data_IF_867108390746
#
_entry.id   IF_867108390746
#
_cell.length_a   1.000
_cell.length_b   1.000
_cell.length_c   1.000
_cell.angle_alpha   90.00
_cell.angle_beta   90.00
_cell.angle_gamma   90.00
#
_symmetry.space_group_name_H-M   'P 1'
#
loop_
_entity.id
_entity.type
_entity.pdbx_description
1 polymer ?
#
# COMPACT_ATOMS: atom_id res chain seq x y z
N UNK A 1 -30.21 15.52 -1.11
CA UNK A 1 -28.73 15.27 -0.23
C UNK A 1 -28.16 13.79 -0.75
N UNK A 2 -27.39 13.56 -1.80
CA UNK A 2 -27.38 12.38 -2.38
C UNK A 2 -26.13 11.33 -1.18
N UNK A 3 -26.66 10.38 -0.18
CA UNK A 3 -26.03 9.56 0.42
C UNK A 3 -25.20 9.12 -0.66
N UNK A 4 -23.62 9.77 0.31
CA UNK A 4 -22.70 9.22 -0.30
C UNK A 4 -22.61 8.12 -0.16
N UNK A 5 -22.02 6.86 -1.01
CA UNK A 5 -22.18 5.74 -1.46
C UNK A 5 -20.93 5.54 -0.10
N UNK A 6 -21.29 4.12 0.82
CA UNK A 6 -19.91 3.50 1.98
C UNK A 6 -19.80 2.18 0.92
N UNK A 7 -18.15 2.07 0.98
CA UNK A 7 -17.93 1.11 0.51
C UNK A 7 -17.21 -0.08 2.00
N UNK A 8 -17.21 -1.19 1.71
CA UNK A 8 -16.39 -2.00 2.81
C UNK A 8 -14.79 -1.84 2.53
N UNK A 9 -14.30 -1.83 1.41
CA UNK A 9 -12.58 -1.70 1.18
C UNK A 9 -12.45 -0.50 -0.21
N UNK A 10 -11.82 0.44 -0.04
CA UNK A 10 -11.51 1.35 -1.14
C UNK A 10 -10.27 0.65 -1.15
N UNK A 11 -9.64 0.37 -2.28
CA UNK A 11 -8.41 -0.26 -2.63
C UNK A 11 -7.72 0.75 -3.72
N UNK A 12 -6.31 1.05 -3.38
CA UNK A 12 -5.72 2.15 -4.01
C UNK A 12 -4.10 1.61 -4.06
N UNK A 13 -4.25 1.75 -6.03
CA UNK A 13 -3.17 1.32 -6.63
C UNK A 13 -2.31 2.26 -7.33
N UNK A 14 -1.57 2.50 -6.85
CA UNK A 14 -0.33 3.41 -7.86
C UNK A 14 0.44 2.81 -8.80
N UNK A 15 0.64 3.11 -10.40
CA UNK A 15 1.34 2.39 -11.39
C UNK A 15 1.84 3.31 -12.01
N UNK A 16 2.35 2.71 -12.52
CA UNK A 16 3.30 3.46 -14.02
C UNK A 16 4.14 2.58 -14.98
N UNK A 17 3.47 2.79 -16.36
CA UNK A 17 4.04 1.73 -17.54
C UNK A 17 3.73 0.36 -17.49
N UNK A 18 2.98 -0.35 -16.78
CA UNK A 18 2.48 -1.39 -16.22
C UNK A 18 1.41 -1.93 -16.36
N UNK A 19 1.01 -2.16 -17.97
CA UNK A 19 -0.64 -2.17 -18.28
C UNK A 19 -1.01 -3.55 -18.10
N UNK A 20 0.11 -4.68 -18.14
CA UNK A 20 0.00 -6.05 -17.91
C UNK A 20 0.02 -6.26 -16.29
N UNK A 21 0.82 -5.95 -15.73
CA UNK A 21 0.62 -6.16 -13.99
C UNK A 21 -0.52 -6.04 -13.67
N UNK A 22 -1.11 -4.27 -13.53
CA UNK A 22 -2.42 -3.23 -13.50
C UNK A 22 -3.33 -4.16 -14.02
N UNK A 23 -3.68 -5.13 -14.65
CA UNK A 23 -4.48 -5.81 -15.51
C UNK A 23 -4.35 -6.72 -14.72
N UNK A 24 -3.47 -7.77 -14.22
CA UNK A 24 -3.47 -9.12 -13.31
C UNK A 24 -4.01 -8.63 -11.81
N UNK A 25 -3.47 -7.63 -11.80
CA UNK A 25 -4.24 -7.32 -10.34
C UNK A 25 -5.54 -6.78 -10.32
N UNK A 26 -5.76 -6.02 -11.15
CA UNK A 26 -7.53 -5.63 -11.13
C UNK A 26 -8.20 -7.12 -11.36
N UNK A 27 -7.97 -8.19 -12.16
CA UNK A 27 -8.09 -9.31 -13.01
C UNK A 27 -8.64 -10.42 -11.08
N UNK A 28 -7.45 -10.11 -10.58
CA UNK A 28 -7.58 -10.91 -8.78
C UNK A 28 -8.69 -9.90 -8.22
N UNK A 29 -8.59 -9.09 -8.25
CA UNK A 29 -9.69 -8.16 -7.35
C UNK A 29 -10.92 -8.64 -7.73
N UNK A 30 -11.05 -8.38 -9.00
CA UNK A 30 -12.48 -8.96 -9.28
C UNK A 30 -12.86 -10.02 -8.75
N UNK A 31 -11.84 -10.99 -8.65
CA UNK A 31 -12.42 -12.47 -8.71
C UNK A 31 -12.42 -12.53 -7.27
N UNK A 32 -11.67 -11.42 -6.29
CA UNK A 32 -11.65 -11.87 -4.90
C UNK A 32 -12.72 -10.83 -4.42
N UNK A 33 -13.31 -10.35 -4.56
CA UNK A 33 -14.37 -9.13 -4.07
C UNK A 33 -15.89 -9.67 -3.27
N UNK A 34 -15.89 -11.06 -3.93
CA UNK A 34 -16.79 -11.64 -3.62
C UNK A 34 -18.15 -11.04 -3.50
N UNK A 35 -18.83 -10.77 -2.02
CA UNK A 35 -19.89 -9.98 -1.76
C UNK A 35 -19.72 -8.48 -1.20
N UNK A 36 -18.08 -8.26 -1.31
CA UNK A 36 -17.80 -6.93 -0.45
C UNK A 36 -18.47 -5.73 -1.54
N UNK A 37 -18.23 -4.92 -1.03
CA UNK A 37 -18.52 -3.47 -1.85
C UNK A 37 -17.69 -2.86 -1.75
N UNK A 38 -16.45 -3.05 -2.85
CA UNK A 38 -15.39 -2.31 -3.19
C UNK A 38 -15.32 -0.91 -4.37
N UNK A 39 -14.75 -0.48 -3.76
CA UNK A 39 -14.37 0.82 -4.93
C UNK A 39 -12.78 0.80 -5.39
N UNK A 40 -12.42 0.51 -6.44
CA UNK A 40 -10.90 0.60 -6.64
C UNK A 40 -10.50 1.95 -7.70
N UNK A 41 -10.15 2.51 -7.01
CA UNK A 41 -9.06 3.57 -7.18
C UNK A 41 -7.46 3.65 -7.99
N UNK A 42 -7.80 3.83 -8.95
CA UNK A 42 -6.08 3.72 -9.96
C UNK A 42 -5.50 5.21 -10.00
N UNK A 43 -4.26 5.42 -9.20
CA UNK A 43 -3.16 6.46 -9.44
C UNK A 43 -2.10 5.97 -10.66
N UNK A 44 -2.54 6.51 -11.56
CA UNK A 44 -1.19 6.51 -12.77
C UNK A 44 -0.33 7.50 -12.89
N UNK A 45 0.65 7.68 -12.65
CA UNK A 45 1.98 8.70 -12.72
C UNK A 45 2.36 8.76 -14.06
N UNK A 46 1.17 9.19 -14.99
CA UNK A 46 1.36 9.92 -16.20
C UNK A 46 1.87 8.60 -17.37
N UNK A 47 1.11 7.28 -17.33
CA UNK A 47 2.45 6.27 -18.15
C UNK A 47 2.04 7.25 -19.78
N UNK A 48 2.76 6.83 -20.63
CA UNK A 48 3.18 6.30 -21.61
C UNK A 48 2.09 5.82 -22.34
N UNK A 49 2.25 4.09 -21.93
CA UNK A 49 1.57 3.22 -22.16
C UNK A 49 -0.33 3.10 -21.89
N UNK A 50 -0.61 2.89 -23.09
CA UNK A 50 -2.01 2.97 -22.68
C UNK A 50 -2.56 1.92 -22.10
N UNK A 51 -3.66 2.16 -21.15
CA UNK A 51 -4.41 0.59 -20.21
C UNK A 51 -5.63 0.93 -21.10
N UNK A 52 -6.17 -0.51 -21.54
CA UNK A 52 -7.55 -0.43 -21.59
C UNK A 52 -7.88 -1.14 -20.30
N UNK A 53 -8.54 -0.23 -19.61
CA UNK A 53 -8.95 -0.76 -18.56
C UNK A 53 -10.81 -0.91 -18.21
N UNK A 54 -11.57 -0.79 -19.43
CA UNK A 54 -13.14 -0.34 -19.46
C UNK A 54 -13.31 -1.64 -19.45
N UNK A 55 -12.96 -2.65 -19.20
CA UNK A 55 -13.67 -3.97 -18.54
C UNK A 55 -13.56 -3.96 -17.35
N UNK A 56 -12.89 -2.96 -16.50
CA UNK A 56 -13.08 -3.14 -14.77
C UNK A 56 -14.02 -1.71 -14.18
N UNK A 57 -14.56 -1.87 -13.20
CA UNK A 57 -15.17 -1.03 -12.06
C UNK A 57 -14.32 -0.21 -11.59
N UNK A 58 -13.40 0.52 -12.09
CA UNK A 58 -12.32 1.78 -11.51
C UNK A 58 -12.71 2.99 -11.67
N UNK A 59 -12.62 3.75 -11.00
CA UNK A 59 -11.61 5.24 -11.14
C UNK A 59 -10.01 5.14 -11.24
N UNK A 60 -9.85 6.03 -12.34
CA UNK A 60 -8.34 6.15 -12.94
C UNK A 60 -8.50 7.57 -12.75
N UNK A 61 -7.09 8.16 -12.12
CA UNK A 61 -6.90 9.36 -11.94
C UNK A 61 -5.21 9.36 -12.36
N UNK A 62 -5.13 10.17 -13.97
CA UNK A 62 -4.12 10.36 -14.46
C UNK A 62 -3.20 11.75 -13.80
N UNK A 63 -2.19 11.36 -13.26
CA UNK A 63 -1.10 12.67 -12.70
C UNK A 63 -0.57 13.21 -13.91
N UNK A 64 -0.22 14.79 -14.01
CA UNK A 64 -0.01 15.54 -14.98
C UNK A 64 1.06 16.30 -14.72
N UNK A 65 2.28 16.59 -14.52
CA UNK A 65 3.07 15.97 -14.68
C UNK A 65 3.39 14.78 -14.66
N UNK A 66 4.52 13.79 -14.91
CA UNK A 66 4.91 12.20 -14.11
C UNK A 66 6.09 12.52 -13.33
N UNK A 67 5.42 11.93 -11.97
CA UNK A 67 6.04 12.32 -10.58
C UNK A 67 7.34 11.69 -10.66
N UNK A 68 7.48 10.21 -10.77
CA UNK A 68 8.61 9.63 -10.56
C UNK A 68 9.25 9.45 -9.44
N UNK A 69 10.32 8.62 -8.73
CA UNK A 69 11.12 8.41 -7.67
C UNK A 69 11.13 9.54 -7.20
N UNK A 70 11.76 10.81 -7.19
CA UNK A 70 12.22 11.63 -6.48
C UNK A 70 10.86 12.92 -5.99
N UNK A 71 9.63 12.51 -6.80
CA UNK A 71 8.67 13.49 -6.82
C UNK A 71 7.50 12.53 -6.28
N UNK A 72 7.47 11.46 -6.17
CA UNK A 72 6.35 10.45 -5.76
C UNK A 72 5.74 11.07 -4.43
N UNK A 73 6.33 11.16 -3.38
CA UNK A 73 5.44 12.05 -2.29
C UNK A 73 4.01 12.95 -2.99
N UNK A 74 4.18 13.53 -4.26
CA UNK A 74 2.79 14.22 -4.73
C UNK A 74 1.89 13.47 -5.42
N UNK A 75 2.40 12.23 -5.79
CA UNK A 75 1.59 11.13 -6.00
C UNK A 75 0.55 10.71 -5.23
N UNK A 76 1.28 10.05 -3.75
CA UNK A 76 0.79 10.09 -3.02
C UNK A 76 0.14 11.45 -1.72
N UNK A 77 -0.01 12.91 -2.38
CA UNK A 77 -0.65 13.86 -1.62
C UNK A 77 -2.06 13.24 -2.27
N UNK A 78 -1.92 13.31 -3.78
CA UNK A 78 -3.21 13.30 -4.42
C UNK A 78 -3.81 12.37 -4.57
N UNK A 79 -3.52 11.16 -3.76
CA UNK A 79 -4.19 9.84 -3.66
C UNK A 79 -4.89 10.41 -2.44
N UNK A 80 -4.14 10.71 -0.96
CA UNK A 80 -4.61 11.09 0.38
C UNK A 80 -5.64 12.16 0.39
N UNK A 81 -5.09 13.58 -0.64
CA UNK A 81 -6.24 14.16 -0.96
C UNK A 81 -7.85 13.51 -1.64
N UNK A 82 -7.37 13.16 -2.34
CA UNK A 82 -8.86 12.58 -2.79
C UNK A 82 -9.42 11.34 -2.16
N UNK A 83 -9.20 10.62 -1.41
CA UNK A 83 -9.75 9.53 -0.53
C UNK A 83 -10.21 10.26 0.50
N UNK A 84 -10.05 11.18 1.06
CA UNK A 84 -10.24 12.34 2.50
C UNK A 84 -12.20 11.98 2.06
N UNK A 85 -12.26 12.01 1.09
CA UNK A 85 -13.91 12.28 0.57
C UNK A 85 -14.43 11.39 0.28
N UNK A 86 -14.04 9.63 0.63
CA UNK A 86 -14.43 8.58 0.39
C UNK A 86 -14.40 8.29 1.93
N UNK A 87 -15.77 7.19 1.86
CA UNK A 87 -16.65 6.78 2.55
C UNK A 87 -16.47 5.27 2.32
N UNK A 88 -15.17 5.06 3.53
CA UNK A 88 -15.13 3.24 2.82
C UNK A 88 -14.78 2.59 4.71
N UNK A 89 -15.18 1.93 5.40
CA UNK A 89 -14.35 0.75 6.51
C UNK A 89 -13.20 0.69 6.52
N UNK A 90 -12.74 0.07 4.93
CA UNK A 90 -11.29 -0.08 5.15
C UNK A 90 -10.96 0.69 3.84
N UNK A 91 -9.44 0.72 4.00
CA UNK A 91 -8.56 1.33 2.71
C UNK A 91 -7.24 0.22 2.74
N UNK A 92 -7.34 -0.19 1.27
CA UNK A 92 -6.00 -1.14 1.40
C UNK A 92 -5.28 -0.52 0.24
N UNK A 93 -4.17 -0.44 0.49
CA UNK A 93 -3.30 0.31 -0.38
C UNK A 93 -2.57 -0.78 -1.33
N UNK A 94 -2.03 -0.94 -2.40
CA UNK A 94 -1.60 -1.86 -3.32
C UNK A 94 -0.44 -1.17 -4.05
N UNK A 95 1.00 -1.77 -4.54
CA UNK A 95 1.55 -1.84 -5.37
C UNK A 95 0.86 -2.78 -7.12
N UNK A 96 1.14 -2.25 -7.79
CA UNK A 96 0.54 -2.90 -9.15
C UNK A 96 1.17 -3.92 -9.41
N UNK A 97 2.31 -4.36 -8.88
CA UNK A 97 2.93 -5.99 -9.17
C UNK A 97 2.91 -6.89 -8.09
N UNK A 98 1.45 -6.74 -7.54
CA UNK A 98 1.56 -8.01 -6.66
C UNK A 98 -0.11 -8.63 -7.03
N UNK A 99 0.08 -10.42 -6.53
CA UNK A 99 -1.02 -10.95 -6.65
C UNK A 99 -1.60 -11.38 -5.49
N UNK A 100 -3.24 -11.29 -5.30
CA UNK A 100 -3.65 -11.63 -3.80
C UNK A 100 -3.68 -12.89 -3.56
N UNK A 101 -3.90 -13.38 -2.86
CA UNK A 101 -4.07 -14.83 -2.04
C UNK A 101 -5.73 -14.69 -2.04
N UNK A 102 -5.96 -16.50 -2.18
CA UNK A 102 -6.98 -16.77 -1.86
C UNK A 102 -7.99 -16.26 -0.09
N UNK A 103 -9.30 -15.81 -0.85
CA UNK A 103 -9.99 -14.92 0.13
C UNK A 103 -9.65 -14.24 0.88
N UNK A 104 -8.68 -12.78 0.27
CA UNK A 104 -7.43 -11.61 0.32
C UNK A 104 -8.56 -10.89 1.32
N UNK A 105 -9.72 -10.13 0.96
CA UNK A 105 -10.11 -9.22 1.15
C UNK A 105 -11.03 -10.01 3.39
N UNK A 106 -11.48 -11.11 3.27
CA UNK A 106 -12.03 -11.52 4.38
C UNK A 106 -10.58 -11.83 5.09
N UNK A 107 -10.18 -12.69 5.03
CA UNK A 107 -8.22 -12.70 5.33
C UNK A 107 -7.48 -11.70 6.32
N UNK A 108 -7.17 -10.13 5.09
CA UNK A 108 -6.56 -9.34 5.44
C UNK A 108 -7.51 -8.61 6.61
N UNK A 109 -9.08 -8.60 6.51
CA UNK A 109 -9.88 -7.98 7.27
C UNK A 109 -9.65 -8.32 8.96
N UNK A 110 -9.80 -9.84 9.03
CA UNK A 110 -9.77 -10.54 9.83
C UNK A 110 -8.44 -10.69 10.85
N UNK A 111 -7.30 -11.01 10.45
CA UNK A 111 -5.77 -10.48 11.08
C UNK A 111 -6.47 -8.86 11.61
N UNK A 112 -6.62 -7.73 10.49
CA UNK A 112 -6.40 -6.79 11.34
C UNK A 112 -7.32 -6.31 12.31
N UNK A 113 -8.66 -6.51 12.15
CA UNK A 113 -9.47 -6.81 13.10
C UNK A 113 -9.10 -7.24 14.64
N UNK A 114 -8.58 -8.14 14.59
CA UNK A 114 -7.54 -9.17 15.62
C UNK A 114 -6.74 -8.40 16.31
N UNK A 115 -6.37 -7.37 15.83
CA UNK A 115 -5.27 -6.61 16.50
C UNK A 115 -6.37 -5.88 17.39
N UNK A 116 -5.85 -6.13 18.95
CA UNK A 116 -6.75 -5.05 19.66
C UNK A 116 -5.95 -4.78 20.81
N UNK A 117 -5.43 -3.11 20.13
CA UNK A 117 -4.55 -2.40 20.57
C UNK A 117 -4.91 -0.59 20.12
N UNK A 118 -5.48 0.26 20.84
CA UNK A 118 -6.18 1.21 20.88
C UNK A 118 -5.13 2.20 20.39
N UNK A 119 -3.93 2.63 20.09
CA UNK A 119 -2.77 3.14 19.18
C UNK A 119 -2.94 2.21 17.56
N UNK A 120 -3.47 0.95 17.30
CA UNK A 120 -3.41 0.16 16.29
C UNK A 120 -3.66 1.41 15.02
N UNK A 121 -2.88 1.13 13.62
CA UNK A 121 -3.04 2.78 13.04
C UNK A 121 -3.00 1.90 11.60
N UNK A 122 -1.94 1.02 11.31
CA UNK A 122 -2.19 0.33 10.18
C UNK A 122 -1.54 -1.40 10.09
N UNK A 123 -1.84 -2.10 9.49
CA UNK A 123 -1.37 -4.01 9.10
C UNK A 123 -0.65 -3.81 7.69
N UNK A 124 0.64 -3.81 7.76
CA UNK A 124 1.30 -3.81 6.43
C UNK A 124 1.17 -5.46 6.20
N UNK A 125 0.69 -6.04 4.81
CA UNK A 125 -0.10 -6.75 4.44
C UNK A 125 1.20 -7.79 3.16
N UNK A 126 2.08 -7.26 3.00
CA UNK A 126 3.54 -7.57 1.98
C UNK A 126 4.47 -7.83 2.91
N UNK A 127 5.09 -9.87 3.34
CA UNK A 127 6.30 -10.02 4.35
C UNK A 127 7.00 -10.45 3.57
N UNK A 128 8.20 -10.39 3.61
CA UNK A 128 9.36 -10.99 2.80
C UNK A 128 10.41 -11.50 3.79
N UNK A 129 11.23 -12.26 3.27
CA UNK A 129 12.29 -12.92 4.30
C UNK A 129 13.23 -12.33 4.47
N UNK A 130 13.51 -10.79 4.47
CA UNK A 130 13.73 -9.75 5.11
C UNK A 130 13.55 -9.30 5.82
N UNK A 131 12.29 -9.11 6.38
CA UNK A 131 11.56 -8.61 7.60
C UNK A 131 11.79 -10.06 8.42
N UNK A 132 12.45 -10.78 8.26
CA UNK A 132 12.38 -12.13 9.28
C UNK A 132 13.43 -12.03 9.27
N UNK A 133 14.64 -11.69 9.16
CA UNK A 133 15.97 -11.91 9.34
C UNK A 133 16.81 -10.23 10.21
N UNK A 134 15.58 -9.60 10.92
CA UNK A 134 16.26 -8.49 10.60
C UNK A 134 16.29 -7.79 11.91
N UNK A 135 17.41 -7.28 12.08
CA UNK A 135 18.19 -5.78 12.07
C UNK A 135 17.09 -4.66 12.28
N UNK A 136 16.31 -4.79 11.75
CA UNK A 136 15.07 -4.04 11.61
C UNK A 136 13.89 -3.63 12.44
N UNK A 137 14.07 -4.74 13.51
CA UNK A 137 13.64 -5.01 14.88
C UNK A 137 14.82 -4.94 15.78
N UNK A 138 15.45 -3.70 15.78
CA UNK A 138 16.13 -3.50 17.17
C UNK A 138 14.73 -3.19 17.75
N UNK A 139 13.53 -3.53 17.76
CA UNK A 139 12.30 -4.00 18.78
C UNK A 139 12.61 -5.04 19.32
N UNK A 140 12.05 -5.30 20.42
CA UNK A 140 11.20 -6.29 20.88
C UNK A 140 10.04 -6.30 20.04
N UNK A 141 9.85 -7.07 19.02
CA UNK A 141 8.43 -7.12 18.56
C UNK A 141 7.61 -8.07 19.06
N UNK A 142 6.91 -7.60 19.54
CA UNK A 142 5.67 -8.67 20.33
C UNK A 142 5.06 -9.37 19.05
N UNK A 143 5.42 -10.78 19.58
CA UNK A 143 4.88 -12.21 18.71
C UNK A 143 3.35 -12.00 19.07
N UNK A 144 2.43 -11.64 18.21
CA UNK A 144 1.21 -12.04 18.40
C UNK A 144 0.37 -13.32 17.49
N UNK A 145 1.03 -14.09 17.19
CA UNK A 145 0.78 -15.14 16.30
C UNK A 145 0.42 -15.27 15.10
N UNK A 146 -0.29 -14.48 14.09
CA UNK A 146 -0.59 -13.89 12.97
C UNK A 146 0.55 -12.70 12.63
N UNK A 147 0.75 -11.95 13.46
CA UNK A 147 1.47 -10.64 13.13
C UNK A 147 1.98 -10.58 14.26
N UNK A 148 3.14 -9.35 13.85
CA UNK A 148 4.38 -8.91 14.81
C UNK A 148 3.95 -7.38 14.98
N UNK A 149 4.12 -6.39 15.86
CA UNK A 149 4.56 -5.27 16.20
C UNK A 149 5.64 -4.35 14.97
N UNK A 150 5.93 -3.57 14.18
CA UNK A 150 6.61 -3.30 13.48
C UNK A 150 6.92 -1.77 13.87
N UNK A 151 8.17 -0.93 13.71
CA UNK A 151 8.15 0.21 12.99
C UNK A 151 8.12 1.26 11.63
N UNK A 152 7.42 0.12 10.78
CA UNK A 152 7.90 0.60 9.36
C UNK A 152 6.61 0.16 8.62
N UNK A 153 5.70 1.38 7.49
CA UNK A 153 5.16 0.74 6.56
C UNK A 153 6.00 0.82 5.36
N UNK A 154 5.46 0.22 4.31
CA UNK A 154 6.05 -0.31 3.09
C UNK A 154 4.86 -0.38 2.05
N UNK A 155 3.98 0.68 1.98
CA UNK A 155 2.92 1.08 1.08
C UNK A 155 2.41 -0.13 0.75
N UNK A 156 2.34 -1.21 1.46
CA UNK A 156 1.08 -2.48 1.23
C UNK A 156 0.46 -2.56 2.22
N UNK A 157 -0.39 -1.86 2.68
CA UNK A 157 -1.09 -2.13 4.01
C UNK A 157 -2.38 -2.23 4.14
N UNK A 158 -3.47 -2.76 5.18
CA UNK A 158 -4.46 -1.92 5.20
C UNK A 158 -4.62 -1.01 6.49
N UNK A 159 -6.04 -0.11 6.33
CA UNK A 159 -6.12 0.81 7.57
C UNK A 159 -7.42 1.13 7.02
N UNK A 160 -7.44 2.20 8.43
CA UNK A 160 -8.95 2.68 8.25
C UNK A 160 -8.95 4.12 8.22
N UNK A 161 -9.56 5.16 8.23
CA UNK A 161 -9.85 6.81 7.17
C UNK A 161 -8.84 7.58 8.60
N UNK A 162 -8.52 7.00 9.74
CA UNK A 162 -7.59 7.67 10.83
C UNK A 162 -6.00 7.14 10.81
N UNK A 163 -5.50 6.71 9.92
CA UNK A 163 -4.37 6.46 9.49
C UNK A 163 -4.19 7.94 8.43
N UNK A 164 -4.99 8.52 7.28
CA UNK A 164 -4.86 9.55 6.35
C UNK A 164 -5.19 10.74 7.93
N UNK A 165 -6.18 10.89 8.55
CA UNK A 165 -6.56 11.83 9.03
C UNK A 165 -5.25 12.16 10.55
N UNK A 166 -4.50 11.18 11.10
CA UNK A 166 -3.28 11.35 11.57
C UNK A 166 -2.51 12.37 10.65
N UNK A 167 -2.15 11.75 9.64
CA UNK A 167 -1.25 11.90 8.50
C UNK A 167 -1.37 13.98 7.89
N UNK A 168 -2.46 14.20 8.73
CA UNK A 168 -3.28 15.36 8.03
C UNK A 168 -3.08 15.03 6.42
N UNK A 169 -3.51 14.01 5.56
CA UNK A 169 -3.73 13.70 4.47
C UNK A 169 -2.34 13.88 3.33
N UNK A 170 -1.43 14.01 3.76
CA UNK A 170 -0.50 15.02 3.16
C UNK A 170 1.11 14.32 4.06
N UNK A 171 1.94 13.93 2.89
CA UNK A 171 3.45 13.77 2.92
C UNK A 171 3.96 14.99 2.56
N UNK A 172 5.54 15.15 3.51
CA UNK A 172 5.90 16.50 3.19
C UNK A 172 7.36 15.86 2.21
N UNK A 173 7.56 16.84 1.95
CA UNK A 173 8.31 17.23 0.55
C UNK A 173 10.18 16.11 1.29
N UNK A 174 10.10 14.80 0.06
CA UNK A 174 11.37 14.63 0.12
C UNK A 174 12.72 14.87 -0.17
N UNK A 175 13.45 15.46 0.59
CA UNK A 175 14.75 16.31 -0.02
C UNK A 175 15.26 15.55 -0.81
N UNK A 176 15.81 16.26 -1.91
CA UNK A 176 16.59 15.54 -3.18
C UNK A 176 18.07 15.50 -2.44
N UNK A 177 18.60 15.41 -1.43
CA UNK A 177 19.85 15.56 -1.17
C UNK A 177 19.68 13.70 -0.96
N UNK A 178 18.65 13.28 -0.22
CA UNK A 178 18.29 11.73 -0.31
C UNK A 178 19.29 10.62 -1.19
N UNK A 179 19.49 11.46 -2.15
CA UNK A 179 19.63 10.58 -3.72
C UNK A 179 21.09 10.94 -4.11
N UNK A 180 21.39 11.77 -3.27
CA UNK A 180 23.07 12.21 -4.09
C UNK A 180 24.25 11.12 -3.70
N UNK A 181 24.28 11.02 -2.26
CA UNK A 181 25.04 9.73 -2.36
C UNK A 181 24.68 8.53 -2.55
N UNK A 182 23.24 7.79 -2.78
CA UNK A 182 22.77 6.57 -3.37
C UNK A 182 21.89 6.71 -3.89
N UNK A 183 21.62 6.86 -5.15
CA UNK A 183 20.52 6.98 -5.93
C UNK A 183 19.59 6.15 -5.97
N UNK A 184 20.07 4.59 -5.84
CA UNK A 184 19.16 3.69 -5.66
C UNK A 184 18.30 3.08 -4.14
N UNK A 185 18.38 4.21 -3.46
CA UNK A 185 17.22 4.71 -2.26
C UNK A 185 15.98 4.79 -2.76
N UNK A 186 15.05 4.53 -2.21
CA UNK A 186 13.39 4.14 -2.18
C UNK A 186 13.02 5.65 -2.41
N UNK A 187 12.01 5.89 -2.40
CA UNK A 187 11.17 7.09 -2.83
C UNK A 187 11.26 7.38 -1.13
N UNK A 188 11.26 6.88 -0.18
CA UNK A 188 11.48 7.87 1.04
C UNK A 188 10.00 8.02 1.83
N UNK A 189 8.62 7.63 1.16
CA UNK A 189 7.59 8.06 1.62
C UNK A 189 7.25 6.79 2.40
N UNK A 190 7.40 5.67 2.20
CA UNK A 190 7.41 4.40 3.99
C UNK A 190 8.10 5.20 5.02
N UNK A 191 9.48 5.59 5.11
CA UNK A 191 10.05 5.91 5.88
C UNK A 191 9.46 7.43 6.45
N UNK A 192 8.71 8.51 6.02
CA UNK A 192 8.70 9.31 6.60
C UNK A 192 6.99 9.16 7.42
N UNK A 193 6.02 8.02 6.97
CA UNK A 193 5.25 7.91 7.04
C UNK A 193 5.17 7.39 8.59
N UNK A 194 6.23 6.35 8.45
CA UNK A 194 6.57 5.39 9.84
C UNK A 194 7.42 6.69 11.18
N UNK A 195 7.97 7.16 10.74
CA UNK A 195 8.51 8.37 11.70
C UNK A 195 7.73 9.12 12.24
N UNK A 196 6.91 9.50 11.32
CA UNK A 196 5.51 10.64 11.70
C UNK A 196 4.55 9.52 12.90
N UNK A 197 4.49 8.77 12.36
CA UNK A 197 3.23 7.59 13.21
C UNK A 197 4.02 7.17 14.32
N UNK A 198 5.15 6.79 14.37
CA UNK A 198 5.71 6.52 15.25
C UNK A 198 6.31 7.26 16.81
N UNK A 199 6.08 8.94 15.96
CA UNK A 199 6.76 9.83 17.10
C UNK A 199 4.99 10.08 17.50
N UNK A 200 4.39 10.26 17.01
CA UNK A 200 2.62 10.15 17.33
C UNK A 200 2.43 9.34 18.03
N UNK A 201 3.13 8.41 18.53
CA UNK A 201 3.19 6.99 19.61
C UNK A 201 1.85 5.96 18.57
N UNK A 202 1.87 6.23 17.45
CA UNK A 202 1.05 5.05 17.02
C UNK A 202 1.33 3.76 16.61
N UNK A 203 1.19 2.38 16.61
CA UNK A 203 1.20 1.49 16.40
C UNK A 203 1.26 1.00 14.85
N UNK A 204 2.22 0.56 14.63
CA UNK A 204 2.03 -0.26 13.10
C UNK A 204 2.62 -1.92 13.20
N UNK A 205 1.45 -2.62 12.53
CA UNK A 205 1.31 -4.23 12.38
C UNK A 205 2.24 -5.19 10.87
N UNK A 206 2.26 -5.90 11.42
CA UNK A 206 2.83 -6.85 10.03
C UNK A 206 2.34 -8.09 9.83
N UNK A 207 2.00 -8.59 9.48
CA UNK A 207 1.20 -9.94 9.21
C UNK A 207 2.64 -10.95 9.26
N UNK A 208 2.68 -11.80 9.86
CA UNK A 208 3.39 -13.19 9.52
C UNK A 208 3.96 -14.06 8.29
N UNK A 209 2.72 -14.15 7.58
CA UNK A 209 2.82 -14.63 6.49
C UNK A 209 2.04 -13.63 5.27
N UNK A 210 2.61 -13.37 4.28
CA UNK A 210 2.24 -12.23 3.22
C UNK A 210 0.74 -12.60 2.52
N UNK A 211 -0.18 -11.62 3.03
CA UNK A 211 -1.21 -11.68 1.74
C UNK A 211 -1.24 -11.51 0.63
N UNK A 212 -0.30 -11.33 -0.15
CA UNK A 212 0.03 -10.80 -1.29
C UNK A 212 1.10 -11.42 -1.79
N UNK A 213 1.37 -11.84 -2.85
CA UNK A 213 2.75 -12.60 -3.75
C UNK A 213 3.36 -11.07 -4.53
N UNK A 214 4.48 -10.82 -4.19
CA UNK A 214 4.91 -10.05 -5.11
C UNK A 214 5.97 -10.86 -6.09
N UNK A 215 6.37 -10.18 -7.53
CA UNK A 215 6.57 -10.89 -8.58
C UNK A 215 7.60 -10.44 -8.39
N UNK A 216 8.58 -11.34 -8.82
CA UNK A 216 10.51 -10.56 -9.03
C UNK A 216 10.33 -9.60 -10.87
N UNK A 217 9.39 -8.20 -10.67
CA UNK A 217 9.84 -8.13 -12.05
C UNK A 217 10.79 -6.72 -11.88
N UNK A 218 11.03 -5.87 -12.48
CA UNK A 218 12.03 -4.86 -12.56
C UNK A 218 11.70 -3.34 -11.80
N UNK A 219 11.80 -2.74 -11.15
CA UNK A 219 11.46 -2.00 -10.84
C UNK A 219 11.63 -0.83 -12.03
N UNK A 220 10.30 -0.14 -12.33
CA UNK A 220 10.06 1.41 -13.52
C UNK A 220 10.65 1.98 -12.20
N UNK A 221 10.78 2.24 -11.10
CA UNK A 221 11.70 3.84 -10.53
C UNK A 221 12.93 3.48 -10.03
N UNK A 222 13.45 1.90 -10.13
CA UNK A 222 14.90 1.56 -9.53
C UNK A 222 15.14 0.33 -10.54
N UNK A 223 16.32 0.62 -11.45
CA UNK A 223 16.94 -0.44 -12.02
C UNK A 223 17.34 -1.89 -11.90
N UNK A 224 17.31 -1.72 -10.32
CA UNK A 224 17.53 -2.79 -9.61
C UNK A 224 16.74 -3.91 -9.20
N UNK A 225 17.18 -5.37 -9.63
CA UNK A 225 16.19 -6.50 -9.84
C UNK A 225 16.02 -6.52 -8.21
N UNK A 226 14.43 -6.40 -8.30
CA UNK A 226 13.69 -7.19 -6.82
C UNK A 226 13.66 -8.41 -6.74
N UNK A 227 15.15 -9.05 -5.91
CA UNK A 227 14.85 -10.41 -5.20
C UNK A 227 14.09 -10.69 -4.26
N UNK A 228 12.90 -9.71 -3.62
CA UNK A 228 11.79 -10.45 -3.15
C UNK A 228 11.21 -11.58 -3.32
N UNK A 229 10.98 -12.47 -2.51
CA UNK A 229 10.95 -13.62 -2.43
C UNK A 229 9.50 -13.15 -1.47
N UNK A 230 7.64 -13.42 -1.80
CA UNK A 230 7.08 -12.88 -0.56
C UNK A 230 6.91 -14.36 0.20
N UNK A 231 6.72 -14.29 1.73
CA UNK A 231 6.36 -15.37 2.56
C UNK A 231 4.79 -15.66 2.25
N UNK A 232 4.13 -15.87 1.22
CA UNK A 232 2.92 -16.71 1.38
C UNK A 232 2.40 -17.47 2.39
N UNK A 233 1.30 -17.52 2.86
CA UNK A 233 0.20 -18.63 3.54
C UNK A 233 -0.07 -19.74 2.70
N UNK A 234 1.07 -20.79 3.21
CA UNK A 234 0.37 -21.86 2.55
C UNK A 234 -0.97 -22.74 2.92
#
# INVERSE_FOLDING_TARGET
>A
MFMKEEYDFCVIISTYNRPQLLSNLLTNIENEKKNHKILVLVFDDNSIEKYDLSKFNIKKITMNPNMGKKKYYFLINATFSYIKNIKSKYFIYLPDDVTLINNFFDETKRIYQSINHPKKICLNILTDDRVNRTNWTNFNSVDYGEYYQTQWNDLCFIAEKNFFEVLNYKIDKIHESRWVKNPNLSSGVGQQISVRLNKDGYNMYHTKKSMVHHGSHESKMNKLERTKVSLLTK
#
